data_IF_098282921487
#
_entry.id   IF_098282921487
#
_cell.length_a   1.000
_cell.length_b   1.000
_cell.length_c   1.000
_cell.angle_alpha   90.00
_cell.angle_beta   90.00
_cell.angle_gamma   90.00
#
_symmetry.space_group_name_H-M   'P 1'
#
loop_
_entity.id
_entity.type
_entity.pdbx_description
1 polymer ?
#
# COMPACT_ATOMS: atom_id res chain seq x y z
N UNK A 1 19.50 -16.86 -5.09
CA UNK A 1 18.66 -16.56 -5.41
C UNK A 1 17.51 -15.32 -5.53
N UNK A 2 17.29 -14.39 -6.14
CA UNK A 2 16.69 -13.17 -4.95
C UNK A 2 15.17 -13.64 -5.28
N UNK A 3 14.73 -13.37 -3.77
CA UNK A 3 13.25 -14.30 -3.34
C UNK A 3 11.81 -13.91 -4.24
N UNK A 4 12.08 -12.81 -5.14
CA UNK A 4 11.09 -12.18 -5.76
C UNK A 4 11.22 -12.28 -7.67
N UNK A 5 12.38 -12.92 -7.67
CA UNK A 5 12.17 -13.03 -9.11
C UNK A 5 11.24 -13.73 -10.28
N UNK A 6 11.09 -13.14 -11.37
CA UNK A 6 9.95 -13.33 -12.12
C UNK A 6 8.98 -12.76 -11.83
N UNK A 7 8.57 -12.61 -10.64
CA UNK A 7 7.08 -11.30 -9.79
C UNK A 7 6.62 -10.41 -10.11
N UNK A 8 5.77 -10.14 -10.90
CA UNK A 8 5.23 -8.76 -11.25
C UNK A 8 4.45 -8.32 -10.02
N UNK A 9 5.19 -6.88 -9.52
CA UNK A 9 4.69 -6.29 -8.58
C UNK A 9 4.11 -4.64 -9.09
N UNK A 10 2.75 -4.70 -9.21
CA UNK A 10 2.02 -3.31 -8.78
C UNK A 10 2.13 -2.37 -7.63
N UNK A 11 2.77 -1.29 -7.65
CA UNK A 11 2.52 -0.64 -6.15
C UNK A 11 1.95 0.61 -6.50
N UNK A 12 1.21 1.15 -5.84
CA UNK A 12 0.22 2.30 -5.92
C UNK A 12 0.99 3.55 -5.20
N UNK A 13 0.92 4.26 -5.22
CA UNK A 13 1.31 5.66 -4.70
C UNK A 13 3.31 5.17 -4.31
N UNK A 14 3.43 4.53 -5.47
CA UNK A 14 5.17 4.15 -5.81
C UNK A 14 6.08 5.47 -5.93
N UNK A 15 5.71 6.81 -6.08
CA UNK A 15 6.85 8.00 -6.10
C UNK A 15 6.96 8.36 -5.25
N UNK A 16 6.74 7.82 -3.81
CA UNK A 16 7.32 8.75 -2.57
C UNK A 16 6.64 7.42 -1.11
N UNK A 17 8.27 7.82 -0.22
CA UNK A 17 7.48 7.66 1.38
C UNK A 17 7.82 5.95 1.08
N UNK A 18 6.37 5.10 2.06
CA UNK A 18 6.78 3.76 2.02
C UNK A 18 6.24 3.14 0.70
N UNK A 19 5.41 3.58 -0.18
CA UNK A 19 5.46 3.05 -1.52
C UNK A 19 7.06 3.24 -2.35
N UNK A 20 7.66 4.08 -2.27
CA UNK A 20 8.72 3.78 -3.35
C UNK A 20 9.57 2.99 -2.23
N UNK A 21 9.84 3.19 -0.97
CA UNK A 21 10.61 2.53 -0.10
C UNK A 21 10.36 0.87 -0.66
N UNK A 22 8.96 -0.21 -0.96
CA UNK A 22 8.32 -1.40 -0.82
C UNK A 22 9.20 -1.32 -2.43
N UNK A 23 9.17 -0.67 -3.48
CA UNK A 23 9.35 -0.47 -5.03
C UNK A 23 10.80 -0.99 -5.20
N UNK A 24 11.37 -0.18 -3.96
CA UNK A 24 12.71 -0.71 -4.14
C UNK A 24 13.46 -1.76 -3.75
N UNK A 25 13.01 -2.14 -2.87
CA UNK A 25 12.91 -3.50 -2.20
C UNK A 25 12.67 -4.34 -2.76
N UNK A 26 11.63 -4.36 -3.28
CA UNK A 26 10.96 -5.73 -4.60
C UNK A 26 11.76 -5.65 -5.46
N UNK A 27 12.34 -4.55 -6.16
CA UNK A 27 13.15 -4.72 -7.25
C UNK A 27 14.40 -5.21 -6.89
N UNK A 28 15.28 -4.67 -5.66
CA UNK A 28 16.39 -5.36 -5.51
C UNK A 28 16.22 -6.82 -4.51
N UNK A 29 15.32 -7.60 -4.65
CA UNK A 29 14.46 -9.03 -4.33
C UNK A 29 13.96 -9.40 -5.57
N UNK A 30 14.40 -9.10 -7.03
CA UNK A 30 14.16 -9.49 -8.09
C UNK A 30 12.50 -9.22 -8.93
N UNK A 31 11.85 -8.40 -8.29
CA UNK A 31 10.69 -8.02 -9.09
C UNK A 31 10.89 -7.54 -10.48
N UNK A 32 9.67 -7.80 -11.14
CA UNK A 32 9.47 -6.26 -12.29
C UNK A 32 8.88 -5.52 -11.35
N UNK A 33 8.36 -4.27 -11.17
CA UNK A 33 7.76 -3.71 -10.01
C UNK A 33 7.07 -2.73 -11.38
N UNK A 34 5.88 -2.46 -11.46
CA UNK A 34 4.94 -1.39 -12.01
C UNK A 34 4.38 -0.43 -11.00
N UNK A 35 4.77 0.94 -11.63
CA UNK A 35 4.53 2.25 -10.41
C UNK A 35 3.57 3.12 -10.90
N UNK A 36 2.54 2.90 -9.78
CA UNK A 36 1.15 3.73 -10.34
C UNK A 36 1.34 4.99 -8.78
N UNK A 37 1.27 6.43 -9.56
CA UNK A 37 0.79 7.21 -8.92
C UNK A 37 0.62 8.26 -10.18
N UNK A 38 -0.29 9.43 -9.29
CA UNK A 38 -0.94 10.93 -9.93
C UNK A 38 0.78 11.69 -10.92
N UNK A 39 1.83 11.68 -10.24
CA UNK A 39 2.96 12.61 -10.75
C UNK A 39 3.88 12.24 -11.32
N UNK A 40 3.44 11.92 -12.96
CA UNK A 40 4.28 11.29 -13.47
C UNK A 40 5.88 11.75 -13.53
N UNK A 41 6.53 12.58 -13.51
CA UNK A 41 7.74 12.89 -13.35
C UNK A 41 8.31 12.03 -12.10
N UNK A 42 7.90 12.54 -10.78
CA UNK A 42 8.50 11.98 -10.04
C UNK A 42 8.29 10.35 -9.63
N UNK A 43 7.28 9.61 -10.51
CA UNK A 43 7.03 8.37 -10.94
C UNK A 43 8.21 7.77 -11.85
N UNK A 44 8.61 8.28 -12.76
CA UNK A 44 9.96 8.42 -13.72
C UNK A 44 10.86 7.75 -13.02
N UNK A 45 11.39 9.34 -12.19
CA UNK A 45 12.30 9.10 -11.33
C UNK A 45 12.92 8.24 -10.59
N UNK A 46 12.31 7.93 -10.05
CA UNK A 46 11.72 6.24 -9.13
C UNK A 46 12.38 4.98 -9.80
N UNK A 47 11.28 5.07 -10.94
CA UNK A 47 11.85 3.78 -12.15
C UNK A 47 13.24 3.78 -12.43
N UNK A 48 13.49 5.37 -12.78
CA UNK A 48 15.21 5.79 -13.12
C UNK A 48 16.09 4.85 -11.93
N UNK A 49 15.29 5.34 -10.73
CA UNK A 49 16.79 4.77 -10.15
C UNK A 49 16.73 3.48 -9.95
N UNK A 50 15.49 2.68 -10.08
CA UNK A 50 15.57 1.24 -9.56
C UNK A 50 16.06 0.91 -10.85
N UNK A 51 15.59 0.91 -12.43
CA UNK A 51 17.03 0.06 -13.29
C UNK A 51 18.34 0.97 -13.38
N UNK A 52 18.52 1.94 -12.72
CA UNK A 52 20.27 2.29 -12.19
C UNK A 52 20.75 1.62 -11.45
N UNK A 53 19.88 1.20 -10.18
CA UNK A 53 20.64 0.17 -9.61
C UNK A 53 20.21 -1.84 -10.26
N UNK A 54 20.04 -1.49 -11.27
CA UNK A 54 19.63 -3.27 -12.00
C UNK A 54 18.87 -3.86 -11.89
N UNK A 55 17.34 -3.36 -11.37
CA UNK A 55 16.29 -3.51 -11.11
C UNK A 55 15.48 -3.15 -12.58
N UNK A 56 14.24 -3.58 -12.53
CA UNK A 56 12.99 -3.60 -13.56
C UNK A 56 11.64 -2.76 -13.15
N UNK A 57 11.76 -1.71 -13.82
CA UNK A 57 10.55 -0.90 -13.23
C UNK A 57 10.08 -0.42 -14.38
N UNK A 58 8.60 -0.34 -14.12
CA UNK A 58 7.75 0.64 -15.54
C UNK A 58 6.78 1.62 -14.69
N UNK A 59 7.06 2.79 -15.08
CA UNK A 59 6.10 3.84 -14.30
C UNK A 59 4.81 3.97 -15.34
N UNK A 60 3.34 4.03 -14.81
CA UNK A 60 2.04 4.38 -15.16
C UNK A 60 1.38 4.92 -14.42
N UNK A 61 1.49 6.48 -15.17
CA UNK A 61 0.72 7.62 -14.40
C UNK A 61 -0.82 7.16 -14.32
N UNK A 62 -1.22 7.34 -13.15
CA UNK A 62 -2.63 6.83 -13.05
C UNK A 62 -2.99 7.26 -11.48
N UNK A 63 -4.40 7.95 -11.78
CA UNK A 63 -5.22 8.13 -10.57
C UNK A 63 -6.46 7.20 -10.57
N UNK A 64 -5.91 6.14 -8.88
CA UNK A 64 -7.10 5.17 -8.98
C UNK A 64 -7.96 5.57 -8.10
N UNK A 65 -8.40 6.67 -7.87
CA UNK A 65 -9.62 7.14 -7.91
C UNK A 65 -10.89 7.07 -8.95
N UNK A 66 -10.25 7.35 -10.16
CA UNK A 66 -10.77 7.02 -11.65
C UNK A 66 -10.84 5.58 -11.93
N UNK A 67 -11.68 4.92 -12.23
CA UNK A 67 -11.74 3.14 -12.41
C UNK A 67 -11.65 3.13 -14.12
N UNK A 68 -11.56 3.92 -15.09
CA UNK A 68 -11.03 3.76 -16.02
C UNK A 68 -9.25 3.65 -15.93
N UNK A 69 -9.02 4.77 -15.47
CA UNK A 69 -7.13 4.81 -14.79
C UNK A 69 -6.53 3.29 -14.19
N UNK A 70 -7.25 2.84 -13.52
CA UNK A 70 -7.37 1.72 -12.92
C UNK A 70 -7.36 0.66 -14.09
N UNK A 71 -8.51 0.71 -14.41
CA UNK A 71 -8.37 -0.71 -15.52
C UNK A 71 -7.07 -0.56 -16.53
N UNK A 72 -7.26 0.52 -17.25
CA UNK A 72 -5.63 1.27 -18.35
C UNK A 72 -4.36 0.44 -17.68
N UNK A 73 -4.14 0.61 -16.10
CA UNK A 73 -2.93 0.33 -15.43
C UNK A 73 -2.70 -1.31 -15.48
N UNK A 74 -3.67 -1.71 -14.93
CA UNK A 74 -3.73 -3.64 -15.07
C UNK A 74 -3.83 -3.88 -16.34
N UNK A 75 -4.11 -3.19 -17.27
CA UNK A 75 -3.97 -3.49 -19.04
C UNK A 75 -2.86 -3.41 -19.71
N UNK A 76 -2.47 -2.08 -19.42
CA UNK A 76 -0.86 -2.45 -19.35
C UNK A 76 0.07 -2.66 -18.66
N UNK A 77 -0.05 -3.24 -17.60
CA UNK A 77 0.83 -4.45 -16.97
C UNK A 77 0.82 -5.76 -17.68
N UNK A 78 -0.49 -5.95 -17.79
CA UNK A 78 -0.42 -7.16 -18.41
C UNK A 78 -0.02 -7.47 -19.80
N UNK A 79 -0.05 -6.65 -20.68
CA UNK A 79 1.18 -6.36 -22.02
C UNK A 79 2.54 -6.32 -21.57
N UNK A 80 2.59 -5.72 -21.19
CA UNK A 80 4.35 -5.45 -20.55
C UNK A 80 5.00 -6.79 -20.26
N UNK A 81 4.03 -7.55 -18.86
CA UNK A 81 4.84 -8.89 -18.56
C UNK A 81 3.56 -9.93 -18.49
N UNK A 82 2.64 -10.36 -19.30
CA UNK A 82 1.32 -11.42 -19.01
C UNK A 82 1.12 -11.60 -17.85
N UNK A 83 1.46 -10.83 -16.10
CA UNK A 83 0.82 -11.41 -15.15
C UNK A 83 1.08 -10.68 -14.46
N UNK A 84 0.42 -10.32 -13.09
CA UNK A 84 0.51 -9.83 -11.83
C UNK A 84 0.49 -10.72 -10.49
N UNK A 85 1.38 -10.65 -10.12
CA UNK A 85 1.92 -11.72 -8.45
C UNK A 85 1.41 -11.04 -7.22
N UNK A 86 1.88 -9.47 -7.20
CA UNK A 86 1.63 -9.03 -6.02
C UNK A 86 1.10 -7.44 -6.55
N UNK A 87 -0.03 -7.29 -5.51
CA UNK A 87 -0.74 -5.36 -5.62
C UNK A 87 -0.55 -5.29 -4.34
N UNK A 88 0.09 -3.81 -4.25
CA UNK A 88 0.43 -2.78 -2.79
C UNK A 88 -0.60 -1.43 -3.09
N UNK A 89 -1.28 -1.82 -2.31
CA UNK A 89 -2.29 -0.85 -2.35
C UNK A 89 -1.74 0.01 -0.92
N UNK A 90 -0.70 1.12 -1.48
CA UNK A 90 -0.43 1.83 -0.84
C UNK A 90 -0.57 3.33 -0.95
N UNK A 91 -1.11 3.90 -2.04
CA UNK A 91 -1.20 5.39 -2.61
C UNK A 91 -2.77 5.62 -1.16
N UNK A 92 -2.53 7.04 -0.62
CA UNK A 92 -3.26 7.26 0.25
C UNK A 92 -3.33 8.94 0.31
N UNK A 93 -4.09 9.93 1.07
CA UNK A 93 -4.36 11.03 1.26
C UNK A 93 -4.69 10.83 2.73
N UNK A 94 -4.46 12.22 3.24
CA UNK A 94 -5.43 12.76 5.16
C UNK A 94 -5.50 13.67 4.96
N UNK A 95 -6.95 13.94 5.36
CA UNK A 95 -7.48 15.32 6.20
C UNK A 95 -7.19 15.24 7.71
N UNK A 96 -7.17 16.62 8.70
CA UNK A 96 -6.50 16.81 10.23
C UNK A 96 -7.40 17.95 10.53
N UNK A 97 -9.12 17.92 9.83
CA UNK A 97 -10.22 18.98 10.43
C UNK A 97 -10.76 18.46 11.52
N UNK A 98 -11.25 19.32 12.66
CA UNK A 98 -12.22 18.76 13.40
C UNK A 98 -13.51 17.73 12.70
N UNK A 99 -13.79 17.14 13.69
CA UNK A 99 -15.26 16.53 13.28
C UNK A 99 -16.13 17.46 12.72
N UNK A 100 -16.35 18.92 13.09
CA UNK A 100 -17.31 19.61 13.17
C UNK A 100 -17.42 21.07 12.11
N UNK A 101 -15.69 20.15 11.89
CA UNK A 101 -15.44 21.92 10.08
C UNK A 101 -14.81 20.97 9.30
N UNK A 102 -14.89 19.72 9.22
CA UNK A 102 -14.36 18.09 8.17
C UNK A 102 -15.34 19.01 7.41
N UNK A 103 -14.63 19.80 5.90
CA UNK A 103 -15.58 19.56 4.44
C UNK A 103 -16.05 18.29 3.91
N UNK A 104 -17.22 18.16 3.28
CA UNK A 104 -17.44 17.09 2.82
C UNK A 104 -16.04 16.32 1.25
N UNK A 105 -15.94 17.91 0.94
CA UNK A 105 -15.13 17.33 -0.23
C UNK A 105 -13.68 16.79 0.48
N UNK A 106 -13.62 17.15 1.73
CA UNK A 106 -12.25 16.42 1.95
C UNK A 106 -12.42 15.39 2.46
N UNK A 107 -13.50 14.50 3.02
CA UNK A 107 -14.00 13.72 3.21
C UNK A 107 -13.66 12.90 1.83
N UNK A 108 -14.78 12.67 1.00
CA UNK A 108 -14.89 12.04 -0.50
C UNK A 108 -13.58 12.00 -0.95
N UNK A 109 -12.56 13.40 -0.78
CA UNK A 109 -11.01 12.83 -1.32
C UNK A 109 -10.69 11.87 -0.64
N UNK A 110 -10.37 11.75 0.79
CA UNK A 110 -9.76 10.89 1.54
C UNK A 110 -10.35 9.28 0.73
N UNK A 111 -11.75 9.03 1.35
CA UNK A 111 -12.92 8.24 1.26
C UNK A 111 -12.06 7.68 0.14
N UNK A 112 -12.60 8.18 -1.61
CA UNK A 112 -11.79 8.37 -2.82
C UNK A 112 -10.47 7.11 -3.17
N UNK A 113 -10.13 8.28 -2.24
CA UNK A 113 -8.11 7.48 -2.71
C UNK A 113 -8.02 6.33 -1.83
N UNK A 114 -8.28 6.63 -0.27
CA UNK A 114 -7.87 5.71 0.38
C UNK A 114 -8.32 4.07 0.81
N UNK A 115 -10.17 4.12 0.36
CA UNK A 115 -10.84 3.52 0.25
C UNK A 115 -11.11 2.39 -0.98
N UNK A 116 -11.79 3.31 -1.48
CA UNK A 116 -12.85 3.29 -3.32
C UNK A 116 -11.49 2.95 -4.00
N UNK A 117 -10.36 3.57 -4.54
CA UNK A 117 -9.23 3.68 -5.09
C UNK A 117 -8.61 2.10 -4.68
N UNK A 118 -7.83 1.88 -3.51
CA UNK A 118 -7.59 0.96 -2.83
C UNK A 118 -8.68 -0.40 -3.47
N UNK A 119 -9.95 -0.39 -3.46
CA UNK A 119 -10.54 -1.52 -3.56
C UNK A 119 -10.92 -1.69 -5.09
N UNK A 120 -10.50 -0.91 -6.33
CA UNK A 120 -10.71 -0.68 -7.42
C UNK A 120 -9.37 -1.54 -8.00
N UNK A 121 -8.49 -1.35 -7.35
CA UNK A 121 -6.96 -1.89 -7.90
C UNK A 121 -7.06 -3.40 -7.32
N UNK A 122 -7.92 -3.57 -5.93
CA UNK A 122 -7.76 -4.48 -5.62
C UNK A 122 -8.67 -5.68 -6.42
N UNK A 123 -9.91 -5.03 -6.89
CA UNK A 123 -10.90 -5.73 -7.70
C UNK A 123 -10.26 -6.04 -8.91
N UNK A 124 -9.50 -5.59 -9.38
CA UNK A 124 -8.75 -5.27 -11.44
C UNK A 124 -7.67 -6.29 -10.85
N UNK A 125 -6.73 -6.62 -9.89
CA UNK A 125 -5.59 -7.59 -9.69
C UNK A 125 -6.27 -9.22 -9.28
N UNK A 126 -7.63 -9.06 -8.14
CA UNK A 126 -8.13 -10.15 -8.06
C UNK A 126 -8.69 -11.02 -9.15
N UNK A 127 -9.48 -9.75 -10.11
CA UNK A 127 -9.64 -10.36 -11.60
C UNK A 127 -8.41 -11.21 -12.42
N UNK A 128 -7.15 -10.60 -12.18
CA UNK A 128 -6.14 -11.48 -13.03
C UNK A 128 -5.81 -12.74 -12.08
N UNK A 129 -5.49 -12.42 -10.97
CA UNK A 129 -5.03 -13.55 -9.74
C UNK A 129 -5.88 -14.88 -9.78
N UNK A 130 -7.19 -14.72 -10.09
CA UNK A 130 -8.16 -15.51 -9.85
C UNK A 130 -7.94 -16.82 -11.40
N UNK A 131 -7.37 -16.05 -13.03
CA UNK A 131 -7.27 -16.59 -13.99
C UNK A 131 -6.24 -17.04 -13.35
N UNK A 132 -5.04 -17.04 -12.87
CA UNK A 132 -3.73 -17.51 -12.41
C UNK A 132 -3.42 -18.44 -11.73
N UNK A 133 -4.87 -18.77 -10.70
CA UNK A 133 -4.60 -19.22 -9.33
C UNK A 133 -3.89 -19.15 -8.23
N UNK A 134 -3.31 -17.93 -8.80
CA UNK A 134 -2.74 -17.38 -7.29
C UNK A 134 -2.29 -15.81 -7.60
N UNK A 135 -2.09 -15.30 -6.15
CA UNK A 135 -1.83 -14.28 -6.25
C UNK A 135 -1.81 -13.63 -4.91
N UNK A 136 -0.65 -11.93 -4.64
CA UNK A 136 -0.73 -11.53 -3.35
C UNK A 136 -1.94 -10.18 -3.61
N UNK A 137 -2.40 -9.71 -2.41
CA UNK A 137 -2.60 -8.22 -2.38
C UNK A 137 -2.13 -7.90 -1.00
N UNK A 138 -1.50 -7.06 -0.84
CA UNK A 138 -1.12 -6.07 0.49
C UNK A 138 -1.79 -4.84 0.84
N UNK A 139 -2.81 -4.91 1.60
CA UNK A 139 -2.72 -3.53 1.79
C UNK A 139 -1.98 -2.55 2.51
N UNK A 140 -1.74 -1.29 2.75
CA UNK A 140 -1.37 -0.82 3.89
C UNK A 140 -1.80 -0.26 4.60
N UNK A 141 -2.70 -0.17 5.64
CA UNK A 141 -3.35 0.00 6.47
C UNK A 141 -2.53 1.22 7.59
N UNK A 142 -2.44 1.49 8.56
CA UNK A 142 -2.08 2.03 9.49
C UNK A 142 -2.65 1.84 10.99
N UNK A 143 -1.75 2.40 11.73
CA UNK A 143 -2.06 2.34 13.53
C UNK A 143 -3.61 2.70 13.64
N UNK A 144 -4.13 3.75 12.93
CA UNK A 144 -5.19 4.59 12.90
C UNK A 144 -6.69 3.44 12.49
N UNK A 145 -5.89 2.33 12.15
CA UNK A 145 -6.93 1.38 12.05
C UNK A 145 -7.64 0.32 13.84
N UNK A 146 -6.67 0.92 14.52
CA UNK A 146 -7.03 0.27 15.65
C UNK A 146 -6.91 1.30 17.34
N UNK A 147 -5.96 2.34 16.79
CA UNK A 147 -6.07 3.25 17.75
C UNK A 147 -6.31 4.89 16.65
N UNK A 148 -7.18 5.49 16.76
CA UNK A 148 -7.06 6.77 16.06
C UNK A 148 -6.81 8.04 16.73
N UNK A 149 -6.52 8.91 15.77
CA UNK A 149 -5.93 10.27 16.55
C UNK A 149 -7.14 11.34 16.61
N UNK A 150 -7.10 12.41 17.17
CA UNK A 150 -8.29 13.49 16.98
C UNK A 150 -7.87 14.20 15.55
N UNK A 151 -8.60 14.57 15.20
CA UNK A 151 -8.88 15.31 13.72
C UNK A 151 -8.36 14.93 12.68
N UNK A 152 -9.13 12.95 12.66
CA UNK A 152 -8.98 12.19 11.72
C UNK A 152 -9.85 10.93 11.01
N UNK A 153 -10.57 11.45 11.32
CA UNK A 153 -12.06 10.80 11.30
C UNK A 153 -11.86 10.34 9.43
N UNK A 154 -12.20 11.12 8.56
CA UNK A 154 -11.62 10.60 7.69
C UNK A 154 -11.42 9.76 7.20
N UNK A 155 -9.46 9.62 7.23
CA UNK A 155 -8.53 8.86 7.75
C UNK A 155 -8.55 7.80 8.11
N UNK A 156 -9.02 7.67 9.43
CA UNK A 156 -9.64 6.83 10.03
C UNK A 156 -10.48 5.61 9.59
N UNK A 157 -11.45 6.67 9.56
CA UNK A 157 -12.74 5.79 8.34
C UNK A 157 -12.40 4.61 7.32
N UNK A 158 -11.48 5.16 6.37
CA UNK A 158 -10.82 4.76 5.66
C UNK A 158 -9.92 3.53 6.22
N UNK A 159 -9.22 3.67 7.21
CA UNK A 159 -8.51 2.58 7.80
C UNK A 159 -8.87 1.77 8.43
N UNK A 160 -10.09 1.61 9.00
CA UNK A 160 -10.78 0.72 9.90
C UNK A 160 -11.40 -0.12 8.07
N UNK A 161 -12.01 1.07 7.07
CA UNK A 161 -12.88 0.00 6.30
C UNK A 161 -11.76 -0.77 5.71
N UNK A 162 -10.46 -0.36 5.43
CA UNK A 162 -9.55 -1.29 4.27
C UNK A 162 -9.20 -2.39 5.15
N UNK A 163 -9.45 -2.54 6.47
CA UNK A 163 -8.66 -3.55 7.27
C UNK A 163 -10.66 -4.89 6.96
N UNK A 164 -11.65 -4.79 6.69
CA UNK A 164 -12.78 -4.89 6.83
C UNK A 164 -13.03 -5.14 5.25
N UNK A 165 -12.54 -4.62 4.08
CA UNK A 165 -11.76 -4.93 3.02
C UNK A 165 -11.19 -6.22 2.64
N UNK A 166 -9.91 -5.81 3.40
CA UNK A 166 -8.45 -7.19 3.51
C UNK A 166 -9.05 -8.48 3.71
N UNK A 167 -10.13 -8.74 5.24
CA UNK A 167 -10.59 -9.53 5.77
C UNK A 167 -11.68 -10.59 4.84
N UNK A 168 -12.54 -9.34 3.93
CA UNK A 168 -13.19 -9.92 2.82
C UNK A 168 -12.83 -10.76 2.21
N UNK A 169 -11.87 -9.74 1.26
CA UNK A 169 -11.09 -10.19 0.05
C UNK A 169 -10.10 -11.73 0.43
N UNK A 170 -10.00 -11.55 1.71
CA UNK A 170 -9.11 -12.86 1.97
C UNK A 170 -9.88 -13.77 2.42
N UNK A 171 -11.13 -13.87 2.66
CA UNK A 171 -12.07 -15.01 2.70
C UNK A 171 -12.51 -15.81 1.08
N UNK A 172 -12.44 -14.54 0.26
CA UNK A 172 -13.29 -14.64 -1.39
C UNK A 172 -11.90 -15.30 -1.86
N UNK A 173 -10.77 -14.68 -1.68
CA UNK A 173 -9.18 -15.51 -2.71
C UNK A 173 -9.20 -16.76 -1.90
N UNK A 174 -8.71 -17.42 -0.95
CA UNK A 174 -8.64 -18.76 -0.44
C UNK A 174 -8.80 -19.91 -0.99
N UNK A 175 -10.30 -20.23 -1.99
CA UNK A 175 -10.68 -20.89 -3.05
C UNK A 175 -9.66 -20.78 -4.60
N UNK A 176 -9.02 -19.40 -4.42
CA UNK A 176 -8.56 -18.93 -5.77
C UNK A 176 -6.94 -18.93 -5.81
N UNK A 177 -6.39 -19.35 -4.67
CA UNK A 177 -4.89 -18.74 -4.49
C UNK A 177 -4.38 -17.62 -3.89
N UNK A 178 -5.27 -16.75 -4.09
CA UNK A 178 -5.45 -15.56 -3.21
C UNK A 178 -4.74 -14.82 -2.04
N UNK A 179 -4.11 -14.54 -1.54
CA UNK A 179 -4.02 -14.38 -0.35
C UNK A 179 -3.66 -12.56 0.26
N UNK A 180 -4.82 -12.75 0.98
CA UNK A 180 -4.93 -11.15 1.21
C UNK A 180 -4.25 -10.92 2.39
N UNK A 181 -3.09 -9.38 2.50
CA UNK A 181 -2.94 -9.23 3.99
C UNK A 181 -3.00 -7.66 4.43
N UNK A 182 -2.70 -7.26 5.49
CA UNK A 182 -2.67 -5.81 5.91
C UNK A 182 -1.30 -6.02 6.66
N UNK A 183 -0.92 -4.28 5.70
CA UNK A 183 0.40 -4.14 6.54
C UNK A 183 -0.06 -2.87 7.74
N UNK A 184 0.35 -2.67 8.75
CA UNK A 184 -0.04 -1.38 9.45
C UNK A 184 0.62 -0.81 10.38
N UNK A 185 1.52 0.42 9.49
CA UNK A 185 2.58 1.12 9.97
C UNK A 185 2.21 1.90 11.23
N UNK A 186 3.31 1.76 11.75
CA UNK A 186 2.67 3.23 13.08
C UNK A 186 3.73 4.50 12.28
N UNK A 187 3.95 5.55 13.02
CA UNK A 187 4.54 6.74 12.84
C UNK A 187 5.87 6.24 11.62
N UNK A 188 5.97 6.97 10.91
CA UNK A 188 6.75 6.24 9.82
C UNK A 188 6.95 7.34 8.97
N UNK A 189 8.18 7.71 8.32
CA UNK A 189 8.74 9.15 8.05
C UNK A 189 8.47 8.85 6.00
N UNK A 190 7.38 9.49 6.12
CA UNK A 190 6.81 9.32 4.97
C UNK A 190 6.28 11.26 4.80
N UNK A 191 5.46 11.52 3.26
CA UNK A 191 5.16 12.67 2.16
C UNK A 191 3.58 12.93 3.40
N UNK A 192 2.73 12.13 3.99
CA UNK A 192 1.82 12.26 4.80
C UNK A 192 1.73 12.68 6.37
N UNK A 193 3.15 12.70 6.94
CA UNK A 193 3.37 12.89 8.18
C UNK A 193 3.59 14.07 8.48
N UNK A 194 3.17 15.36 9.03
CA UNK A 194 4.00 16.30 10.14
C UNK A 194 3.93 15.56 11.34
N UNK A 195 5.32 15.99 12.23
CA UNK A 195 5.28 15.32 13.12
C UNK A 195 4.28 15.37 14.13
N UNK A 196 3.28 14.83 14.37
CA UNK A 196 2.55 14.98 15.71
C UNK A 196 3.48 14.77 16.97
N UNK A 197 3.48 16.41 17.17
CA UNK A 197 3.96 15.73 18.69
C UNK A 197 2.18 16.18 19.41
N UNK A 198 2.31 14.51 20.02
CA UNK A 198 1.66 14.37 21.11
C UNK A 198 2.13 13.77 22.44
N UNK A 199 1.65 14.92 23.42
CA UNK A 199 2.22 15.09 24.65
C UNK A 199 3.66 15.37 24.74
N UNK A 200 4.29 14.94 26.05
CA UNK A 200 5.38 15.34 26.56
C UNK A 200 6.51 14.16 25.81
N UNK A 201 6.30 13.69 25.24
CA UNK A 201 7.13 12.19 25.00
C UNK A 201 7.31 12.32 23.40
N UNK A 202 7.93 12.86 22.90
CA UNK A 202 8.20 12.20 21.40
C UNK A 202 7.84 11.19 21.01
N UNK A 203 7.16 10.91 19.79
CA UNK A 203 6.92 9.07 19.29
C UNK A 203 7.78 9.43 18.78
N UNK A 204 8.38 8.67 18.58
CA UNK A 204 9.82 7.60 17.82
C UNK A 204 9.17 7.59 16.09
N UNK A 205 9.92 7.66 15.20
CA UNK A 205 9.75 7.40 14.02
C UNK A 205 10.43 5.92 13.24
N UNK A 206 10.03 5.31 12.25
CA UNK A 206 10.82 4.36 11.65
C UNK A 206 10.81 4.56 9.93
N UNK A 207 12.05 4.67 9.43
CA UNK A 207 11.88 4.38 8.37
C UNK A 207 11.37 3.94 7.24
N UNK A 208 10.62 4.08 5.91
CA UNK A 208 9.91 3.65 5.18
C UNK A 208 10.79 2.33 5.02
N UNK A 209 12.07 1.87 4.82
CA UNK A 209 12.78 0.82 4.35
C UNK A 209 12.74 -0.29 5.72
N UNK A 210 12.34 -0.04 6.88
CA UNK A 210 11.68 -0.53 8.14
C UNK A 210 10.56 -1.67 7.28
N UNK A 211 9.36 -0.67 6.67
CA UNK A 211 8.49 -1.18 6.37
C UNK A 211 8.10 -1.93 5.17
N UNK A 212 9.90 -1.91 4.04
CA UNK A 212 9.51 -2.50 2.43
C UNK A 212 10.06 -3.81 3.28
N UNK A 213 10.91 -4.06 4.10
CA UNK A 213 11.63 -5.28 4.63
C UNK A 213 10.23 -6.43 5.05
N UNK A 214 9.34 -5.71 5.70
CA UNK A 214 8.47 -6.36 6.14
C UNK A 214 7.39 -6.66 5.20
N UNK A 215 6.99 -5.58 4.40
CA UNK A 215 6.60 -5.86 2.55
C UNK A 215 7.27 -7.22 2.01
N UNK A 216 8.60 -7.12 1.90
CA UNK A 216 9.17 -8.26 1.08
C UNK A 216 8.96 -9.72 1.93
N UNK A 217 8.92 -9.60 3.02
CA UNK A 217 8.45 -11.02 4.05
C UNK A 217 7.33 -11.49 3.39
N UNK A 218 6.26 -10.69 3.54
CA UNK A 218 4.76 -11.10 3.34
C UNK A 218 4.73 -11.19 2.00
N UNK A 219 5.39 -10.85 1.15
CA UNK A 219 5.41 -11.63 -0.37
C UNK A 219 6.13 -12.70 -0.28
N UNK A 220 6.81 -13.01 0.19
CA UNK A 220 8.18 -13.98 0.16
C UNK A 220 7.32 -15.45 0.49
N UNK A 221 6.61 -15.70 1.92
CA UNK A 221 5.74 -16.71 2.63
C UNK A 221 5.44 -17.69 1.79
N UNK A 222 5.50 -18.79 1.93
CA UNK A 222 5.21 -20.03 1.77
C UNK A 222 3.77 -19.73 0.72
N UNK A 223 3.28 -20.38 -0.49
CA UNK A 223 1.90 -19.87 -1.23
C UNK A 223 0.82 -20.70 0.11
N UNK A 224 1.24 -21.04 0.55
CA UNK A 224 0.61 -21.61 1.68
C UNK A 224 0.29 -21.19 3.10
N UNK A 225 1.05 -19.97 3.28
CA UNK A 225 1.38 -19.03 4.42
C UNK A 225 0.89 -17.32 3.92
N UNK A 226 -0.23 -17.04 4.70
CA UNK A 226 -0.90 -15.79 4.54
C UNK A 226 -0.14 -15.27 6.14
N UNK A 227 0.41 -14.55 5.97
CA UNK A 227 0.76 -12.97 6.95
C UNK A 227 -0.70 -12.20 6.97
N UNK A 228 -1.99 -12.51 7.91
CA UNK A 228 -3.11 -11.80 7.48
C UNK A 228 -2.63 -10.02 7.83
N UNK A 229 -1.91 -9.54 9.13
CA UNK A 229 -2.17 -9.08 9.61
C UNK A 229 -0.80 -8.85 10.20
N UNK A 230 -0.06 -7.76 9.77
CA UNK A 230 1.09 -7.26 10.47
C UNK A 230 1.52 -5.78 11.05
N UNK A 231 1.48 -5.47 12.62
CA UNK A 231 1.60 -3.79 13.24
C UNK A 231 2.64 -4.11 13.23
N UNK A 232 3.79 -2.90 12.88
CA UNK A 232 5.16 -2.29 13.13
C UNK A 232 5.01 -0.98 13.59
N UNK A 233 5.87 -1.02 14.29
CA UNK A 233 5.46 0.27 15.45
C UNK A 233 6.73 0.88 15.79
N UNK A 234 7.90 2.29 15.92
CA UNK A 234 8.80 2.59 16.58
C UNK A 234 8.80 2.07 18.03
N UNK A 235 9.75 1.39 18.45
CA UNK A 235 10.07 1.09 19.72
C UNK A 235 9.20 1.90 20.59
N UNK A 236 9.57 3.36 20.63
CA UNK A 236 8.97 4.46 21.39
C UNK A 236 7.57 5.14 20.96
N UNK A 237 6.62 4.30 20.21
CA UNK A 237 5.03 4.71 20.25
C UNK A 237 4.62 4.12 20.72
N UNK A 238 3.75 4.93 21.56
CA UNK A 238 2.93 4.16 22.69
C UNK A 238 1.52 4.08 22.11
N UNK A 239 1.57 2.73 21.87
CA UNK A 239 0.47 1.90 21.42
C UNK A 239 -0.32 1.34 21.97
N UNK A 240 -0.01 0.71 23.12
CA UNK A 240 -0.25 -0.02 24.49
C UNK A 240 -0.35 0.77 25.47
N UNK A 241 -1.23 1.17 26.44
CA UNK A 241 -1.26 1.56 27.75
C UNK A 241 -1.54 3.44 27.09
N UNK A 242 -2.44 3.30 26.15
CA UNK A 242 -2.96 4.73 25.51
C UNK A 242 -4.11 4.73 26.30
N UNK A 243 -4.26 4.99 27.32
CA UNK A 243 -5.55 5.68 28.17
C UNK A 243 -5.61 7.27 28.12
#
# INVERSE_FOLDING_TARGET
MEALTGRVAVITGGNSGIGKAVAKAYAAAGAKVVLAARRAEQLREVADQIKRSGGAALAIPTDITKEPAVAALFAETMAAHGRVDVLINNAGTASREPADELPLESWQRVIDTNLTGAFLCAREAFRIMKRQKQGRIINIGSVSAKVPRPNTIAYAATKFGLEGVTRALALEGREHGILVSILHPGNTVSSLGRPAQIGTVPEGRMEAEDLAQVAVLMATLPHEVNMLEALVLPRTMPFLGRG
#
